data_IF_009928823312
#
_entry.id   IF_009928823312
#
_cell.length_a   1.000
_cell.length_b   1.000
_cell.length_c   1.000
_cell.angle_alpha   90.00
_cell.angle_beta   90.00
_cell.angle_gamma   90.00
#
_symmetry.space_group_name_H-M   'P 1'
#
loop_
_entity.id
_entity.type
_entity.pdbx_description
1 polymer ?
#
# COMPACT_ATOMS: atom_id res chain seq x y z
N UNK A 1 4.23 -69.53 -32.94
CA UNK A 1 4.92 -69.09 -31.76
C UNK A 1 5.15 -67.23 -32.00
N UNK A 2 4.22 -66.64 -31.52
CA UNK A 2 4.45 -65.35 -31.25
C UNK A 2 3.94 -64.53 -30.30
N UNK A 3 5.29 -63.97 -29.10
CA UNK A 3 4.74 -63.58 -28.02
C UNK A 3 4.36 -62.52 -28.13
N UNK A 4 3.60 -61.77 -27.79
CA UNK A 4 3.22 -60.84 -28.08
C UNK A 4 3.12 -60.03 -26.48
N UNK A 5 4.21 -58.75 -26.81
CA UNK A 5 4.64 -57.95 -25.11
C UNK A 5 3.11 -57.18 -24.83
N UNK A 6 2.94 -57.55 -23.79
CA UNK A 6 1.87 -56.26 -23.02
C UNK A 6 3.04 -55.60 -22.16
N UNK A 7 2.98 -53.48 -23.59
CA UNK A 7 3.77 -52.71 -22.42
C UNK A 7 2.70 -51.85 -22.07
N UNK A 8 2.68 -52.07 -20.48
CA UNK A 8 1.93 -51.42 -19.67
C UNK A 8 2.05 -50.07 -19.42
N UNK A 9 1.49 -48.89 -20.03
CA UNK A 9 1.99 -47.40 -20.37
C UNK A 9 1.59 -46.98 -18.52
N UNK A 10 2.38 -47.12 -17.93
CA UNK A 10 1.90 -46.50 -16.29
C UNK A 10 2.00 -44.85 -17.39
N UNK A 11 0.85 -44.43 -16.75
CA UNK A 11 0.52 -42.87 -16.82
C UNK A 11 0.92 -42.58 -15.68
N UNK A 12 2.41 -41.64 -15.86
CA UNK A 12 2.44 -41.01 -14.74
C UNK A 12 1.81 -39.34 -14.44
N UNK A 13 1.13 -39.49 -13.74
CA UNK A 13 0.32 -38.56 -12.93
C UNK A 13 0.97 -37.18 -13.12
N UNK A 14 0.45 -36.28 -13.86
CA UNK A 14 1.27 -34.63 -14.63
C UNK A 14 1.14 -34.18 -12.54
N UNK A 15 1.88 -34.19 -12.24
CA UNK A 15 1.70 -33.81 -10.52
C UNK A 15 1.51 -31.97 -11.61
N UNK A 16 0.09 -31.25 -11.33
CA UNK A 16 0.17 -29.73 -11.62
C UNK A 16 1.17 -29.07 -10.71
N UNK A 17 2.00 -28.56 -10.95
CA UNK A 17 2.55 -27.21 -10.56
C UNK A 17 1.83 -26.75 -9.46
N UNK A 18 2.18 -26.91 -8.47
CA UNK A 18 1.70 -26.08 -7.34
C UNK A 18 1.58 -24.43 -7.88
N UNK A 19 1.04 -23.38 -7.92
CA UNK A 19 1.30 -22.10 -8.28
C UNK A 19 1.55 -21.26 -7.34
N UNK A 20 3.21 -20.56 -7.57
CA UNK A 20 3.21 -19.93 -7.13
C UNK A 20 2.99 -18.08 -6.96
N UNK A 21 2.76 -17.37 -6.42
CA UNK A 21 2.73 -15.90 -6.55
C UNK A 21 3.77 -14.94 -6.05
N UNK A 22 3.75 -13.87 -6.79
CA UNK A 22 5.11 -12.87 -6.79
C UNK A 22 6.56 -13.15 -6.43
N UNK A 23 6.56 -14.38 -8.00
CA UNK A 23 8.33 -14.67 -8.17
C UNK A 23 8.60 -15.75 -7.78
N UNK A 24 7.65 -16.06 -6.54
CA UNK A 24 7.85 -17.29 -5.65
C UNK A 24 8.41 -18.73 -6.56
N UNK A 25 9.21 -19.72 -6.31
CA UNK A 25 9.51 -20.74 -6.98
C UNK A 25 9.34 -22.24 -6.32
N UNK A 26 8.49 -22.88 -6.99
CA UNK A 26 8.27 -24.16 -6.76
C UNK A 26 9.36 -25.32 -6.21
N UNK A 27 9.49 -25.61 -5.38
CA UNK A 27 10.71 -26.49 -5.15
C UNK A 27 10.20 -28.15 -5.21
N UNK A 28 9.48 -28.30 -5.27
CA UNK A 28 8.19 -29.72 -5.84
C UNK A 28 7.79 -30.01 -4.10
N UNK A 29 7.88 -29.33 -3.30
CA UNK A 29 7.00 -29.52 -2.07
C UNK A 29 6.42 -28.17 -1.88
N UNK A 30 7.05 -26.83 -1.87
CA UNK A 30 6.34 -25.77 -1.19
C UNK A 30 6.82 -24.67 -2.49
N UNK A 31 6.40 -23.35 -2.42
CA UNK A 31 6.88 -22.22 -2.68
C UNK A 31 7.85 -21.43 -2.29
N UNK A 32 8.95 -21.54 -2.59
CA UNK A 32 10.20 -20.27 -1.84
C UNK A 32 10.14 -19.02 -2.27
N UNK A 33 9.87 -18.27 -1.28
CA UNK A 33 9.64 -16.52 -1.52
C UNK A 33 10.69 -15.90 -1.19
N UNK A 34 10.90 -14.72 -2.11
CA UNK A 34 11.61 -13.76 -1.23
C UNK A 34 11.06 -13.17 -0.29
N UNK A 35 12.36 -13.59 1.05
CA UNK A 35 12.09 -13.77 2.17
C UNK A 35 12.14 -11.82 2.64
N UNK A 36 12.51 -11.21 1.92
CA UNK A 36 12.25 -9.71 2.44
C UNK A 36 11.39 -8.83 1.94
N UNK A 37 10.27 -9.78 0.84
CA UNK A 37 9.19 -9.00 0.46
C UNK A 37 7.94 -9.55 0.69
N UNK A 38 7.69 -10.92 0.65
CA UNK A 38 6.68 -12.20 0.99
C UNK A 38 6.51 -13.14 1.37
N UNK A 39 5.59 -13.45 2.10
CA UNK A 39 5.21 -14.52 2.72
C UNK A 39 3.81 -15.27 2.64
N UNK A 40 3.81 -16.68 3.11
CA UNK A 40 2.86 -17.65 2.69
C UNK A 40 3.21 -18.73 2.05
N UNK A 41 2.23 -19.68 1.65
CA UNK A 41 2.53 -20.86 1.16
C UNK A 41 2.49 -20.78 0.09
N UNK A 42 2.10 -19.71 -0.39
CA UNK A 42 2.12 -19.19 -2.25
C UNK A 42 2.77 -18.34 -2.24
N UNK A 43 3.44 -17.35 -1.75
CA UNK A 43 4.18 -16.13 -1.44
C UNK A 43 2.98 -15.28 -2.09
N UNK A 44 1.43 -15.47 -1.49
CA UNK A 44 0.80 -14.28 -1.80
C UNK A 44 0.82 -13.10 -0.75
N UNK A 45 1.69 -12.83 0.58
CA UNK A 45 1.31 -11.96 0.94
C UNK A 45 2.55 -11.01 0.38
N UNK A 46 2.52 -9.55 1.21
CA UNK A 46 3.44 -9.09 1.37
C UNK A 46 4.05 -8.66 2.76
N UNK A 47 5.37 -8.38 3.02
CA UNK A 47 5.44 -8.25 4.77
C UNK A 47 5.00 -7.13 5.42
N UNK A 48 4.67 -7.21 6.67
CA UNK A 48 4.31 -5.77 7.21
C UNK A 48 5.99 -5.13 7.35
N UNK A 49 6.67 -5.44 7.33
CA UNK A 49 8.14 -4.93 7.46
C UNK A 49 9.04 -5.63 7.00
N UNK A 50 9.71 -4.62 5.73
CA UNK A 50 10.81 -5.21 4.81
C UNK A 50 12.06 -4.49 5.75
N UNK A 51 12.84 -5.59 6.55
CA UNK A 51 14.23 -5.07 6.12
C UNK A 51 14.96 -4.39 5.59
N UNK A 52 15.77 -3.50 5.73
CA UNK A 52 16.26 -2.40 5.00
C UNK A 52 18.04 -2.96 5.10
N UNK A 53 18.87 -3.70 4.37
CA UNK A 53 20.09 -3.66 5.12
C UNK A 53 20.60 -2.75 4.52
N UNK A 54 20.83 -2.64 3.34
CA UNK A 54 21.37 -1.15 2.30
C UNK A 54 20.68 -0.15 1.85
N UNK A 55 20.98 1.01 1.97
CA UNK A 55 20.34 2.03 1.60
C UNK A 55 21.47 2.44 0.70
N UNK A 56 20.43 3.21 -0.68
CA UNK A 56 20.98 4.09 -1.85
C UNK A 56 20.08 4.89 -0.94
N UNK A 57 21.18 5.93 -0.69
CA UNK A 57 21.02 7.59 -0.10
C UNK A 57 21.62 8.46 -1.43
N UNK A 58 20.27 9.09 -2.43
CA UNK A 58 20.26 9.90 -3.01
C UNK A 58 20.47 11.49 -2.27
N UNK A 59 21.74 12.23 -2.71
CA UNK A 59 21.65 13.92 -1.52
C UNK A 59 21.91 14.40 -3.01
N UNK A 60 20.74 15.32 -3.17
CA UNK A 60 20.32 16.26 -3.79
C UNK A 60 21.41 17.82 -3.16
N UNK A 61 22.24 18.74 -3.57
CA UNK A 61 22.46 19.52 -3.33
C UNK A 61 22.04 20.93 -4.09
N UNK A 62 21.31 22.22 -3.88
CA UNK A 62 21.32 22.59 -4.48
C UNK A 62 22.27 23.78 -4.75
N UNK A 63 22.71 24.29 -6.00
CA UNK A 63 24.23 25.28 -6.31
C UNK A 63 23.53 26.15 -6.99
N UNK A 64 24.26 27.07 -7.63
CA UNK A 64 24.38 28.36 -8.54
C UNK A 64 25.55 28.56 -8.99
N UNK A 65 25.87 28.74 -10.50
CA UNK A 65 27.26 29.32 -11.25
C UNK A 65 26.49 30.43 -12.14
N UNK A 66 27.44 31.12 -12.33
CA UNK A 66 27.44 32.24 -13.48
C UNK A 66 28.37 31.72 -15.07
N UNK A 67 27.21 31.52 -15.89
CA UNK A 67 28.08 31.47 -17.14
C UNK A 67 28.40 33.07 -17.38
N UNK A 68 29.76 32.97 -17.65
CA UNK A 68 30.18 34.60 -18.36
C UNK A 68 30.71 35.06 -19.59
N UNK A 69 30.98 33.85 -20.73
CA UNK A 69 30.90 33.64 -21.82
C UNK A 69 29.94 33.54 -23.05
N UNK A 70 29.25 33.80 -22.51
CA UNK A 70 27.51 33.47 -23.33
C UNK A 70 26.42 34.95 -23.13
N UNK A 71 25.73 34.84 -23.82
CA UNK A 71 24.76 35.63 -23.25
C UNK A 71 23.33 35.34 -22.85
N UNK A 72 23.26 35.68 -22.12
CA UNK A 72 21.35 35.32 -21.66
C UNK A 72 19.98 35.73 -22.92
N UNK A 73 19.34 34.77 -23.47
CA UNK A 73 18.76 35.45 -24.12
C UNK A 73 17.04 34.49 -23.56
N UNK A 74 15.69 34.81 -24.29
CA UNK A 74 14.39 33.77 -23.75
C UNK A 74 14.51 32.64 -24.32
N UNK A 75 15.39 32.26 -25.09
CA UNK A 75 15.24 30.86 -25.78
C UNK A 75 15.82 30.06 -24.41
N UNK A 76 16.37 30.29 -23.21
CA UNK A 76 16.52 29.84 -22.44
C UNK A 76 15.57 29.41 -21.49
N UNK A 77 14.55 30.01 -21.78
CA UNK A 77 13.36 29.91 -21.18
C UNK A 77 12.69 28.65 -21.49
N UNK A 78 12.85 27.83 -23.06
CA UNK A 78 11.93 27.12 -23.70
C UNK A 78 12.97 25.55 -23.74
N UNK A 79 13.13 24.56 -23.09
CA UNK A 79 13.71 23.49 -23.00
C UNK A 79 13.98 22.61 -23.84
N UNK A 80 13.32 22.75 -24.79
CA UNK A 80 13.06 22.39 -26.75
C UNK A 80 14.07 23.23 -27.24
N UNK A 81 14.83 24.49 -26.82
CA UNK A 81 15.53 25.71 -27.87
C UNK A 81 16.89 24.90 -27.83
N UNK A 82 17.11 25.10 -29.09
CA UNK A 82 18.33 24.47 -29.88
C UNK A 82 19.56 25.25 -28.79
N UNK A 83 19.33 26.22 -28.24
CA UNK A 83 20.11 27.12 -27.28
C UNK A 83 20.29 26.73 -25.94
N UNK A 84 19.18 26.26 -25.29
CA UNK A 84 18.70 25.80 -24.26
C UNK A 84 19.76 24.84 -24.10
N UNK A 85 19.23 23.86 -25.02
CA UNK A 85 20.06 22.20 -25.48
C UNK A 85 21.58 22.12 -25.28
N UNK A 86 21.96 23.22 -26.04
CA UNK A 86 23.42 23.65 -26.53
C UNK A 86 23.87 23.71 -25.01
N UNK A 87 23.76 24.93 -24.56
CA UNK A 87 24.32 25.61 -22.98
C UNK A 87 24.03 24.03 -22.18
N UNK A 88 22.74 23.72 -21.94
CA UNK A 88 22.55 22.34 -21.55
C UNK A 88 23.77 21.20 -21.20
N UNK A 89 24.03 21.09 -22.61
CA UNK A 89 24.98 19.90 -22.54
C UNK A 89 26.06 19.98 -22.41
N UNK A 90 26.99 21.52 -22.71
CA UNK A 90 28.18 21.74 -22.28
C UNK A 90 28.26 21.53 -20.86
N UNK A 91 27.01 22.17 -19.97
CA UNK A 91 27.50 22.64 -18.90
C UNK A 91 27.37 21.49 -17.93
N UNK A 92 26.80 20.24 -18.18
CA UNK A 92 26.82 18.89 -18.14
C UNK A 92 28.19 18.17 -17.99
N UNK A 93 28.80 18.50 -19.19
CA UNK A 93 29.95 17.89 -19.89
C UNK A 93 30.50 18.43 -18.69
N UNK A 94 30.42 19.32 -18.50
CA UNK A 94 32.06 20.41 -17.44
C UNK A 94 31.83 20.55 -16.47
N UNK A 95 30.71 20.21 -15.95
CA UNK A 95 30.15 20.13 -14.34
C UNK A 95 30.45 18.88 -13.77
N UNK A 96 30.69 18.18 -14.73
CA UNK A 96 31.20 15.99 -14.41
C UNK A 96 32.69 16.58 -13.93
N UNK A 97 33.43 17.09 -14.53
CA UNK A 97 34.77 17.51 -14.07
C UNK A 97 34.73 18.16 -12.79
N UNK A 98 34.43 19.11 -12.57
CA UNK A 98 33.89 19.90 -11.28
C UNK A 98 33.36 19.17 -9.97
N UNK A 99 32.28 18.25 -10.33
CA UNK A 99 31.95 17.49 -9.01
C UNK A 99 32.21 15.79 -9.05
N UNK A 100 33.31 15.99 -10.42
CA UNK A 100 33.67 14.49 -10.17
C UNK A 100 34.17 13.59 -9.42
N UNK A 101 35.04 14.75 -8.20
CA UNK A 101 35.54 14.48 -6.94
C UNK A 101 34.74 14.00 -5.90
N UNK A 102 33.56 14.44 -5.99
CA UNK A 102 32.37 14.32 -4.93
C UNK A 102 31.91 13.34 -4.65
N UNK A 103 31.88 12.13 -3.55
CA UNK A 103 31.64 10.66 -3.27
C UNK A 103 30.18 10.79 -3.63
N UNK A 104 30.04 9.66 -4.38
CA UNK A 104 28.81 9.15 -5.18
C UNK A 104 28.00 10.40 -6.41
N UNK A 105 28.85 11.24 -7.08
CA UNK A 105 28.82 12.06 -8.09
C UNK A 105 27.98 11.45 -8.95
N UNK A 106 26.60 11.41 -9.66
CA UNK A 106 26.00 10.80 -10.56
C UNK A 106 25.66 12.15 -11.66
N UNK A 107 24.74 12.41 -11.35
CA UNK A 107 24.79 14.09 -12.34
C UNK A 107 24.32 15.41 -12.03
N UNK A 108 24.43 16.33 -12.47
CA UNK A 108 23.74 17.69 -12.55
C UNK A 108 22.40 17.94 -13.04
N UNK A 109 21.68 18.63 -12.20
CA UNK A 109 20.16 18.66 -13.39
C UNK A 109 20.07 20.43 -13.20
N UNK A 110 19.58 20.76 -14.05
CA UNK A 110 19.54 21.84 -14.31
C UNK A 110 18.32 22.55 -13.94
N UNK A 111 17.90 23.20 -12.94
CA UNK A 111 16.60 23.94 -12.19
C UNK A 111 15.88 24.92 -13.31
N UNK A 112 17.13 25.50 -13.91
CA UNK A 112 16.71 26.54 -14.83
C UNK A 112 17.86 27.67 -15.18
N UNK A 113 17.75 28.39 -15.97
CA UNK A 113 18.69 29.78 -16.77
C UNK A 113 18.21 30.79 -16.34
N UNK A 114 18.75 31.83 -15.62
CA UNK A 114 18.06 33.30 -15.48
C UNK A 114 18.95 34.55 -15.75
N UNK A 115 18.42 35.18 -16.18
CA UNK A 115 19.39 36.52 -16.68
C UNK A 115 20.51 37.12 -15.72
N UNK A 116 21.68 37.26 -16.23
CA UNK A 116 22.77 37.55 -15.22
C UNK A 116 23.91 36.94 -16.03
N UNK A 117 24.13 36.96 -17.58
CA UNK A 117 24.66 36.35 -18.40
C UNK A 117 24.57 35.03 -18.22
N UNK A 118 23.28 34.54 -18.05
CA UNK A 118 23.26 33.25 -17.78
C UNK A 118 23.79 32.76 -16.52
N UNK A 119 22.59 32.70 -15.17
CA UNK A 119 23.04 32.11 -13.63
C UNK A 119 22.25 31.09 -14.31
N UNK A 120 22.76 29.90 -13.98
CA UNK A 120 22.58 28.53 -13.71
C UNK A 120 22.05 27.88 -12.61
N UNK A 121 20.98 27.67 -12.04
CA UNK A 121 20.22 26.96 -10.72
C UNK A 121 20.29 25.41 -11.43
N UNK A 122 20.92 24.54 -10.60
CA UNK A 122 21.47 23.64 -10.72
C UNK A 122 21.23 22.63 -9.11
N UNK A 123 20.97 21.09 -9.34
CA UNK A 123 20.84 20.23 -8.55
C UNK A 123 22.48 19.46 -8.75
N UNK A 124 23.24 19.38 -7.69
CA UNK A 124 24.33 18.01 -7.46
C UNK A 124 23.54 17.02 -7.00
N UNK A 125 24.05 16.01 -7.96
CA UNK A 125 23.29 14.59 -7.45
C UNK A 125 24.46 13.29 -7.51
N UNK A 126 24.24 12.70 -5.97
CA UNK A 126 24.84 12.46 -5.73
C UNK A 126 24.25 10.87 -5.25
N UNK A 127 24.69 9.75 -5.43
CA UNK A 127 24.06 8.67 -5.34
C UNK A 127 25.10 7.27 -4.19
N UNK A 128 24.98 7.66 -2.90
CA UNK A 128 26.26 6.15 -2.39
C UNK A 128 24.98 5.19 -1.99
N UNK A 129 25.62 3.77 -1.64
CA UNK A 129 25.28 3.17 -1.52
C UNK A 129 25.96 2.96 0.11
N UNK A 130 25.40 2.70 1.29
CA UNK A 130 25.53 2.42 2.33
C UNK A 130 25.00 1.52 3.57
N UNK A 131 25.23 1.22 4.71
CA UNK A 131 24.72 0.70 6.03
C UNK A 131 23.48 1.50 6.49
N UNK A 132 22.28 0.55 6.59
CA UNK A 132 21.48 1.01 7.53
C UNK A 132 21.25 1.68 8.60
N UNK A 133 22.03 2.68 8.63
CA UNK A 133 22.29 3.59 10.00
C UNK A 133 22.58 5.06 9.74
N UNK A 134 21.82 5.35 10.62
CA UNK A 134 21.26 6.75 10.49
C UNK A 134 22.00 7.54 10.80
N UNK A 135 23.15 7.53 11.68
CA UNK A 135 24.04 8.63 11.87
C UNK A 135 25.09 8.20 10.72
N UNK A 136 25.47 7.58 10.13
CA UNK A 136 26.62 7.20 8.93
C UNK A 136 25.84 7.85 7.72
N UNK A 137 24.67 7.99 7.76
CA UNK A 137 23.69 8.50 6.38
C UNK A 137 24.17 10.20 6.70
N UNK A 138 23.81 10.51 8.10
CA UNK A 138 24.59 11.76 8.18
C UNK A 138 25.56 12.38 8.25
N UNK A 139 26.56 11.63 8.88
CA UNK A 139 28.15 11.84 7.70
C UNK A 139 27.59 11.87 6.72
N UNK A 140 27.79 11.18 5.96
CA UNK A 140 27.86 10.85 4.48
C UNK A 140 26.84 12.57 4.00
N UNK A 141 26.02 12.50 4.00
CA UNK A 141 25.36 14.08 3.87
C UNK A 141 26.39 14.72 3.79
N UNK A 142 26.94 14.97 5.19
CA UNK A 142 27.51 16.02 5.56
C UNK A 142 28.93 15.95 4.57
N UNK A 143 29.62 15.07 4.46
CA UNK A 143 30.86 14.71 3.64
C UNK A 143 30.23 15.65 2.21
N UNK A 144 29.40 15.00 1.50
CA UNK A 144 29.12 15.38 0.21
C UNK A 144 28.89 17.09 -0.05
N UNK A 145 27.97 17.29 1.32
CA UNK A 145 28.17 18.94 0.84
C UNK A 145 29.44 19.96 1.35
N UNK A 146 30.30 19.09 1.88
CA UNK A 146 31.25 19.64 1.98
C UNK A 146 32.48 19.73 0.62
N UNK A 147 32.53 18.45 0.40
CA UNK A 147 32.82 18.38 -1.05
C UNK A 147 32.32 19.12 -2.06
N UNK A 148 31.02 19.12 -2.23
CA UNK A 148 30.45 19.97 -3.31
C UNK A 148 30.17 21.77 -3.26
N UNK A 149 30.84 22.17 -1.63
CA UNK A 149 31.19 23.44 -1.42
C UNK A 149 32.72 23.54 -1.62
N UNK A 150 33.67 22.74 -1.29
CA UNK A 150 35.25 22.74 -1.90
C UNK A 150 35.30 22.82 -3.76
N UNK A 151 34.54 21.98 -4.46
CA UNK A 151 34.11 21.79 -5.78
C UNK A 151 34.25 23.12 -6.41
N UNK A 152 33.02 23.96 -5.79
CA UNK A 152 32.67 25.32 -6.31
C UNK A 152 33.63 26.55 -6.09
N UNK A 153 34.56 26.21 -4.29
CA UNK A 153 35.59 27.37 -4.44
C UNK A 153 36.91 26.50 -4.97
N UNK A 154 37.20 25.54 -5.72
CA UNK A 154 38.44 25.70 -6.54
C UNK A 154 37.93 26.31 -8.08
N UNK A 155 37.02 26.25 -8.08
CA UNK A 155 36.36 26.83 -9.66
C UNK A 155 37.24 28.71 -9.70
N UNK A 156 37.00 29.14 -8.41
CA UNK A 156 37.28 30.11 -8.32
C UNK A 156 39.30 30.45 -8.61
N UNK A 157 39.93 29.51 -7.68
CA UNK A 157 41.20 29.52 -7.98
C UNK A 157 41.53 29.01 -9.79
N UNK A 158 41.00 28.80 -10.54
CA UNK A 158 41.16 28.01 -11.56
C UNK A 158 40.99 28.82 -12.32
N UNK A 159 39.97 30.28 -11.93
CA UNK A 159 39.66 31.54 -12.81
C UNK A 159 40.22 32.32 -13.35
N UNK A 160 41.19 32.08 -14.33
CA UNK A 160 41.17 32.95 -15.37
C UNK A 160 40.47 31.51 -16.46
N UNK A 161 39.64 32.69 -17.29
CA UNK A 161 38.88 31.78 -18.83
C UNK A 161 40.23 32.02 -19.30
N UNK A 162 40.90 31.45 -19.87
CA UNK A 162 41.94 31.40 -20.96
C UNK A 162 41.80 32.20 -22.12
N UNK A 163 40.54 31.80 -22.24
CA UNK A 163 40.14 32.13 -23.95
C UNK A 163 38.04 32.54 -23.91
N UNK A 164 37.86 33.90 -23.91
CA UNK A 164 36.44 34.16 -23.48
C UNK A 164 35.99 34.11 -24.76
N UNK A 165 36.41 33.43 -26.13
CA UNK A 165 35.89 33.08 -27.53
C UNK A 165 36.01 31.23 -27.68
N UNK A 166 36.06 31.03 -26.43
CA UNK A 166 36.12 29.35 -26.63
C UNK A 166 35.09 28.61 -26.45
N UNK A 167 35.16 27.60 -26.78
CA UNK A 167 33.60 27.04 -27.33
C UNK A 167 32.94 26.25 -25.61
N UNK A 168 34.24 26.41 -24.30
CA UNK A 168 33.47 26.00 -23.11
C UNK A 168 33.20 27.52 -22.74
N UNK A 169 32.40 26.57 -21.68
CA UNK A 169 31.43 27.47 -20.58
C UNK A 169 32.27 28.20 -19.37
N UNK A 170 32.57 29.69 -19.44
CA UNK A 170 33.51 30.18 -18.49
C UNK A 170 32.42 30.12 -16.93
N UNK A 171 32.47 29.40 -15.76
CA UNK A 171 31.98 29.22 -14.76
C UNK A 171 32.75 30.45 -13.51
N UNK A 172 31.55 31.21 -13.02
CA UNK A 172 31.93 31.70 -11.70
C UNK A 172 30.97 31.60 -10.38
N UNK A 173 30.85 31.29 -9.43
CA UNK A 173 30.61 30.71 -8.14
C UNK A 173 29.79 31.97 -7.75
N UNK A 174 28.00 31.87 -7.77
CA UNK A 174 27.64 32.83 -6.60
C UNK A 174 27.70 32.77 -5.64
N UNK A 175 28.31 33.67 -4.91
CA UNK A 175 27.88 33.74 -3.10
C UNK A 175 26.73 32.95 -2.89
N UNK A 176 26.36 32.68 -1.94
CA UNK A 176 25.06 32.53 -0.85
C UNK A 176 24.34 30.74 -1.80
N UNK A 177 24.93 29.88 -2.58
CA UNK A 177 24.26 29.02 -3.43
C UNK A 177 23.66 27.72 -1.79
N UNK A 178 22.39 27.86 -2.12
CA UNK A 178 21.52 27.68 -0.81
C UNK A 178 22.01 26.07 -0.94
N UNK A 179 22.90 25.16 -0.21
CA UNK A 179 22.98 23.65 -0.19
C UNK A 179 22.14 23.03 0.67
N UNK A 180 20.81 23.10 0.13
CA UNK A 180 19.75 22.13 1.34
C UNK A 180 20.29 20.78 0.61
N UNK A 181 20.88 20.12 1.65
CA UNK A 181 20.50 18.43 0.82
C UNK A 181 18.88 18.23 1.16
N UNK A 182 18.60 17.28 0.44
CA UNK A 182 17.45 16.62 0.42
C UNK A 182 17.79 15.04 0.02
N UNK A 183 17.25 14.74 1.65
CA UNK A 183 17.08 13.30 1.43
C UNK A 183 15.58 12.75 2.07
N UNK A 184 15.22 11.96 1.25
CA UNK A 184 13.82 11.32 1.87
C UNK A 184 13.61 9.72 2.00
N UNK A 185 13.56 9.37 2.88
CA UNK A 185 13.55 8.09 3.65
C UNK A 185 12.33 7.46 2.82
N UNK A 186 11.22 8.18 2.46
CA UNK A 186 10.32 7.32 2.25
C UNK A 186 10.32 7.07 0.64
N UNK A 187 11.16 7.96 -0.28
CA UNK A 187 11.40 7.32 -1.38
C UNK A 187 12.34 6.30 -1.09
N UNK A 188 12.94 5.41 -0.46
CA UNK A 188 13.45 4.82 -0.04
C UNK A 188 13.09 3.51 0.45
N UNK A 189 11.60 3.77 0.94
CA UNK A 189 11.08 2.54 1.10
C UNK A 189 9.58 2.28 -0.28
N UNK A 190 9.68 3.62 -0.80
CA UNK A 190 8.58 3.11 -2.21
C UNK A 190 10.31 2.48 -2.92
N UNK A 191 10.69 2.39 -3.03
CA UNK A 191 11.94 1.67 -4.19
C UNK A 191 12.32 0.07 -3.75
N UNK A 192 12.55 -0.03 -2.31
CA UNK A 192 12.68 -1.73 -1.96
C UNK A 192 11.38 -2.63 -1.85
N UNK A 193 9.88 -1.88 -1.86
CA UNK A 193 8.70 -2.23 -1.89
C UNK A 193 8.47 -2.74 -3.27
N UNK A 194 7.69 -3.63 -3.35
CA UNK A 194 7.20 -3.59 -4.67
C UNK A 194 6.52 -2.57 -5.13
N UNK A 195 6.12 -2.38 -6.16
CA UNK A 195 5.49 -1.12 -7.02
C UNK A 195 3.81 -1.17 -6.88
N UNK A 196 3.32 -2.28 -6.58
CA UNK A 196 1.64 -2.46 -6.67
C UNK A 196 1.58 -2.04 -4.69
N UNK A 197 2.41 -2.17 -3.95
CA UNK A 197 2.46 -2.03 -2.61
C UNK A 197 3.24 -0.60 -1.92
N UNK A 198 3.99 0.02 -2.47
CA UNK A 198 4.81 1.14 -2.45
C UNK A 198 4.19 2.12 -1.82
N UNK A 199 2.98 2.93 -2.20
CA UNK A 199 2.15 3.92 -1.39
C UNK A 199 1.86 3.70 -0.06
N UNK A 200 2.02 2.46 0.59
CA UNK A 200 1.48 1.72 1.52
C UNK A 200 3.03 1.40 2.60
N UNK A 201 3.95 1.82 2.34
CA UNK A 201 5.39 1.45 3.05
C UNK A 201 5.77 2.46 3.51
N UNK A 202 6.10 3.23 4.80
CA UNK A 202 6.52 4.63 4.75
C UNK A 202 7.45 3.75 6.19
N UNK A 203 8.90 4.86 6.11
CA UNK A 203 9.69 4.51 6.73
C UNK A 203 9.70 4.89 8.60
N UNK A 204 10.36 3.93 9.75
CA UNK A 204 10.39 3.97 10.85
C UNK A 204 11.22 3.45 11.44
N UNK A 205 11.56 4.23 12.18
CA UNK A 205 13.20 4.88 12.73
C UNK A 205 13.28 3.99 14.08
N UNK A 206 13.92 2.90 14.32
CA UNK A 206 13.96 1.84 15.71
C UNK A 206 15.34 1.97 15.79
N UNK A 207 16.03 2.52 16.69
CA UNK A 207 17.66 1.92 17.26
C UNK A 207 18.71 2.74 16.18
N UNK A 208 18.32 3.78 15.43
CA UNK A 208 19.13 4.28 14.59
C UNK A 208 19.09 3.64 13.44
N UNK A 209 17.83 2.77 13.08
CA UNK A 209 18.21 1.34 11.98
C UNK A 209 16.73 2.14 10.64
N UNK A 210 16.59 2.25 9.74
CA UNK A 210 15.43 2.33 8.91
C UNK A 210 14.35 0.84 8.47
N UNK A 211 13.51 0.74 9.06
CA UNK A 211 12.79 0.05 8.58
C UNK A 211 11.45 0.89 7.67
N UNK A 212 11.19 -0.57 6.74
CA UNK A 212 9.78 -0.10 5.91
C UNK A 212 8.85 -0.70 6.34
N UNK A 213 7.97 -0.12 6.97
CA UNK A 213 6.89 -0.79 7.65
C UNK A 213 5.52 -0.37 7.24
N UNK A 214 4.50 -1.34 7.19
CA UNK A 214 3.36 -0.79 6.95
C UNK A 214 2.18 -0.65 8.44
N UNK A 215 0.97 -0.18 8.11
CA UNK A 215 0.06 0.17 9.36
C UNK A 215 -0.37 -0.97 9.66
N UNK A 216 -0.02 -2.61 9.19
CA UNK A 216 -0.12 -3.74 9.65
C UNK A 216 0.95 -4.13 11.03
N UNK A 217 2.52 -2.93 10.49
CA UNK A 217 3.12 -3.82 11.67
C UNK A 217 2.68 -3.59 12.85
N UNK A 218 3.17 -4.38 14.04
CA UNK A 218 2.07 -4.40 14.98
C UNK A 218 3.12 -3.64 16.16
N UNK A 219 3.19 -2.64 17.26
CA UNK A 219 4.20 -2.13 18.02
C UNK A 219 4.59 -1.03 17.64
N UNK A 220 3.83 -0.10 16.45
CA UNK A 220 4.10 1.23 15.73
C UNK A 220 3.11 2.40 16.39
N UNK A 221 3.19 3.46 16.22
CA UNK A 221 2.29 4.48 16.88
C UNK A 221 0.95 4.30 15.63
N UNK A 222 1.20 4.06 14.30
CA UNK A 222 0.07 4.18 13.41
C UNK A 222 -0.34 3.06 13.16
N UNK A 223 -0.06 1.47 13.81
CA UNK A 223 -0.42 0.54 13.69
C UNK A 223 -2.00 0.21 13.34
N UNK A 224 -2.82 -0.86 12.72
CA UNK A 224 -4.19 -1.03 12.56
C UNK A 224 -4.55 -2.09 13.44
N UNK A 225 -5.45 -2.12 14.35
CA UNK A 225 -5.79 -2.37 15.59
C UNK A 225 -7.16 -3.80 14.83
N UNK A 226 -6.66 -4.74 14.41
CA UNK A 226 -7.89 -5.47 14.10
C UNK A 226 -8.83 -6.43 14.81
N UNK A 227 -9.03 -6.03 16.32
CA UNK A 227 -9.39 -7.24 17.56
C UNK A 227 -9.43 -7.96 17.07
N UNK A 228 -10.81 -9.06 16.51
CA UNK A 228 -11.08 -10.22 16.30
C UNK A 228 -10.52 -10.93 14.64
N UNK A 229 -9.45 -10.33 14.34
CA UNK A 229 -9.14 -10.04 12.99
C UNK A 229 -7.26 -10.33 12.83
N UNK A 230 -6.73 -10.40 11.78
CA UNK A 230 -5.61 -9.95 11.14
C UNK A 230 -5.68 -8.41 10.31
N UNK A 231 -4.57 -7.88 10.45
CA UNK A 231 -4.36 -6.97 9.36
C UNK A 231 -3.50 -7.75 8.58
N UNK A 232 -3.89 -6.99 7.20
CA UNK A 232 -3.61 -7.75 6.06
C UNK A 232 -3.07 -6.70 5.12
N UNK A 233 -2.43 -6.23 4.07
CA UNK A 233 -1.25 -5.64 3.26
C UNK A 233 -2.12 -6.24 1.44
N UNK A 234 -3.07 -5.26 0.94
CA UNK A 234 -3.15 -5.93 -0.48
C UNK A 234 -2.94 -4.86 -1.59
N UNK A 235 -3.42 -4.28 -2.50
CA UNK A 235 -3.21 -4.04 -3.27
C UNK A 235 -4.50 -2.66 -3.27
N UNK A 236 -5.22 -2.60 -2.42
CA UNK A 236 -6.22 -1.75 -1.94
C UNK A 236 -5.45 -0.81 -0.56
N UNK A 237 -4.53 -1.44 -0.10
CA UNK A 237 -3.70 -0.84 1.27
C UNK A 237 -3.84 -2.03 2.89
N UNK A 238 -3.88 -1.69 3.78
CA UNK A 238 -3.88 -1.80 4.59
C UNK A 238 -5.36 -2.29 5.33
N UNK A 239 -5.46 -3.49 5.59
CA UNK A 239 -7.17 -3.51 5.80
C UNK A 239 -7.22 -5.06 7.02
N UNK A 240 -8.19 -4.91 7.54
CA UNK A 240 -8.37 -6.58 8.52
C UNK A 240 -9.23 -7.47 7.66
N UNK A 241 -8.74 -8.53 7.82
CA UNK A 241 -9.46 -10.41 7.51
C UNK A 241 -10.08 -10.13 9.38
N UNK A 242 -11.40 -10.55 9.33
CA UNK A 242 -12.06 -10.96 10.54
C UNK A 242 -11.72 -12.30 10.56
N UNK A 243 -11.72 -12.97 12.15
CA UNK A 243 -11.72 -14.74 11.94
C UNK A 243 -13.29 -15.44 12.06
N UNK A 244 -13.22 -16.38 12.11
CA UNK A 244 -14.25 -17.05 12.50
C UNK A 244 -15.74 -16.65 11.43
N UNK A 245 -15.21 -16.30 10.49
CA UNK A 245 -16.51 -15.52 9.44
C UNK A 245 -18.09 -16.52 9.22
N UNK A 246 -17.56 -17.92 9.14
CA UNK A 246 -18.52 -18.83 9.31
C UNK A 246 -19.34 -19.18 10.64
N UNK A 247 -18.83 -18.69 11.72
CA UNK A 247 -19.84 -18.77 12.45
C UNK A 247 -20.38 -16.93 12.95
N UNK A 248 -19.83 -15.99 13.17
CA UNK A 248 -19.84 -14.85 13.59
C UNK A 248 -20.07 -13.30 11.94
N UNK A 249 -20.62 -12.60 12.45
CA UNK A 249 -20.79 -11.58 11.35
C UNK A 249 -20.20 -10.55 12.19
N UNK A 250 -19.66 -9.75 11.14
CA UNK A 250 -18.95 -8.43 11.63
C UNK A 250 -19.73 -7.25 11.26
N UNK A 251 -20.18 -6.06 11.53
CA UNK A 251 -20.44 -4.75 11.15
C UNK A 251 -19.43 -3.58 10.92
N UNK A 252 -18.54 -4.16 11.31
CA UNK A 252 -17.51 -2.67 10.82
C UNK A 252 -15.98 -3.88 9.93
N UNK A 253 -15.68 -2.58 9.76
CA UNK A 253 -13.63 -3.72 8.93
C UNK A 253 -13.14 -3.33 10.10
N UNK A 254 -13.25 -3.57 11.26
CA UNK A 254 -11.86 -3.82 12.43
C UNK A 254 -12.46 -4.71 13.36
N UNK A 255 -13.34 -5.48 12.60
CA UNK A 255 -13.61 -6.86 13.83
C UNK A 255 -13.68 -6.71 14.69
N UNK A 256 -14.63 -5.34 15.38
CA UNK A 256 -14.53 -4.92 16.87
C UNK A 256 -15.69 -5.95 17.68
N UNK A 257 -16.92 -6.04 16.95
CA UNK A 257 -18.36 -6.32 17.38
C UNK A 257 -18.24 -7.99 16.80
N UNK A 258 -18.15 -9.10 17.07
CA UNK A 258 -18.40 -10.36 16.61
C UNK A 258 -19.99 -10.48 16.82
N UNK A 259 -21.04 -11.01 16.26
CA UNK A 259 -22.41 -11.00 16.19
C UNK A 259 -22.67 -12.47 15.84
N UNK A 260 -22.95 -13.39 17.07
CA UNK A 260 -22.73 -14.56 16.90
C UNK A 260 -24.21 -15.31 15.55
N UNK A 261 -23.94 -15.98 14.69
CA UNK A 261 -25.08 -15.86 13.46
C UNK A 261 -26.24 -16.94 13.98
N UNK A 262 -26.15 -17.85 15.12
CA UNK A 262 -27.23 -18.97 15.45
C UNK A 262 -28.25 -17.68 16.59
N UNK A 263 -27.48 -16.75 17.12
CA UNK A 263 -28.59 -16.09 18.03
C UNK A 263 -29.58 -15.68 17.76
N UNK A 264 -29.04 -14.98 16.25
CA UNK A 264 -29.84 -13.91 15.24
C UNK A 264 -31.33 -15.50 14.71
N UNK A 265 -30.51 -16.39 14.11
CA UNK A 265 -31.42 -17.45 13.77
C UNK A 265 -32.43 -17.68 14.17
N UNK A 266 -32.46 -18.18 16.05
CA UNK A 266 -33.32 -18.55 17.08
C UNK A 266 -34.41 -17.60 17.33
N UNK A 267 -33.46 -15.94 17.93
CA UNK A 267 -34.59 -15.22 17.30
C UNK A 267 -35.73 -14.98 16.78
N UNK A 268 -35.63 -14.58 15.25
CA UNK A 268 -36.28 -14.70 14.35
C UNK A 268 -37.36 -16.28 14.05
N UNK A 269 -36.75 -17.05 14.92
CA UNK A 269 -37.76 -18.46 14.71
C UNK A 269 -38.59 -17.86 16.23
N UNK A 270 -38.32 -18.15 16.79
CA UNK A 270 -38.71 -17.61 18.24
C UNK A 270 -39.78 -16.24 18.11
N UNK A 271 -39.92 -14.98 17.51
CA UNK A 271 -40.76 -14.10 16.98
C UNK A 271 -41.41 -14.77 16.15
N UNK A 272 -41.14 -15.24 14.99
CA UNK A 272 -42.55 -16.05 14.31
C UNK A 272 -43.42 -16.97 15.33
N UNK A 273 -42.66 -18.03 16.08
CA UNK A 273 -43.37 -18.66 16.80
C UNK A 273 -44.53 -17.83 17.63
N UNK A 274 -44.13 -16.82 18.05
CA UNK A 274 -45.08 -16.45 18.85
C UNK A 274 -45.59 -15.04 18.44
N UNK A 275 -45.46 -14.53 17.19
CA UNK A 275 -46.99 -14.13 16.33
C UNK A 275 -47.73 -15.20 16.22
N UNK A 276 -47.13 -16.65 15.49
CA UNK A 276 -48.01 -17.87 15.50
C UNK A 276 -49.04 -18.21 16.53
N UNK A 277 -48.48 -18.63 17.35
CA UNK A 277 -49.51 -18.66 18.73
C UNK A 277 -50.23 -17.78 19.41
N UNK A 278 -49.84 -16.48 19.13
CA UNK A 278 -51.04 -15.40 19.25
C UNK A 278 -52.07 -15.39 18.65
N UNK A 279 -51.82 -16.12 16.97
CA UNK A 279 -52.94 -15.91 15.99
C UNK A 279 -53.56 -17.10 16.16
N UNK A 280 -53.30 -18.26 16.83
CA UNK A 280 -54.26 -19.50 17.13
C UNK A 280 -54.73 -19.35 18.74
N UNK A 281 -54.78 -17.87 19.51
CA UNK A 281 -55.49 -17.63 20.34
C UNK A 281 -56.12 -17.06 20.19
N UNK A 282 -56.47 -15.90 19.40
CA UNK A 282 -57.14 -15.03 18.84
C UNK A 282 -58.59 -15.78 17.65
N UNK A 283 -57.96 -17.00 16.92
CA UNK A 283 -58.89 -17.79 16.39
C UNK A 283 -59.63 -18.49 17.17
N UNK A 284 -58.86 -19.24 18.45
CA UNK A 284 -59.77 -19.82 19.45
C UNK A 284 -60.65 -19.45 20.17
N UNK A 285 -60.35 -17.99 20.46
CA UNK A 285 -61.51 -17.15 20.92
C UNK A 285 -62.31 -16.75 20.19
N UNK A 286 -62.09 -16.78 19.02
CA UNK A 286 -63.44 -16.21 17.75
C UNK A 286 -64.19 -17.62 17.74
N UNK A 287 -63.89 -18.59 17.68
CA UNK A 287 -64.56 -19.71 17.14
C UNK A 287 -65.58 -20.46 18.88
N UNK A 288 -64.60 -20.18 19.91
CA UNK A 288 -65.25 -20.07 21.39
C UNK A 288 -66.74 -19.24 21.23
N UNK A 289 -66.69 -18.26 20.64
CA UNK A 289 -67.44 -17.20 20.64
C UNK A 289 -68.77 -17.09 19.82
N UNK A 290 -68.26 -17.89 18.41
CA UNK A 290 -68.98 -18.33 17.48
C UNK A 290 -69.78 -19.44 18.10
N UNK A 291 -69.56 -20.33 18.44
CA UNK A 291 -70.05 -21.46 19.40
C UNK A 291 -71.29 -20.76 20.56
N UNK A 292 -70.75 -20.36 21.11
CA UNK A 292 -71.89 -19.76 21.97
C UNK A 292 -72.76 -18.88 21.66
N UNK A 293 -72.89 -18.56 20.21
CA UNK A 293 -73.79 -17.92 19.15
C UNK A 293 -74.65 -18.81 19.01
N UNK A 294 -74.40 -19.93 18.17
CA UNK A 294 -75.03 -21.07 17.87
C UNK A 294 -76.02 -21.48 18.72
N UNK A 295 -75.26 -21.80 19.86
CA UNK A 295 -76.50 -22.23 20.90
C UNK A 295 -77.52 -21.57 21.20
N UNK A 296 -77.70 -20.15 20.65
CA UNK A 296 -78.15 -19.41 21.36
C UNK A 296 -79.38 -19.54 20.26
N UNK A 297 -79.42 -19.71 19.25
CA UNK A 297 -79.99 -19.92 17.83
C UNK A 297 -81.13 -21.01 17.53
N UNK A 298 -80.66 -22.18 18.67
CA UNK A 298 -81.41 -23.37 18.65
C UNK A 298 -82.51 -23.47 19.53
N UNK A 299 -82.69 -22.21 20.38
CA UNK A 299 -83.87 -22.26 21.77
C UNK A 299 -84.77 -21.41 21.22
N UNK A 300 -85.37 -21.36 19.92
CA UNK A 300 -86.30 -20.12 19.60
C UNK A 300 -86.86 -21.07 18.30
N UNK A 301 -87.79 -21.89 18.80
CA UNK A 301 -88.46 -22.83 17.66
C UNK A 301 -89.55 -23.49 18.21
N UNK A 302 -90.95 -23.65 18.94
CA UNK A 302 -92.26 -24.28 18.91
C UNK A 302 -91.65 -26.27 19.44
N UNK A 303 -92.14 -26.34 20.34
CA UNK A 303 -93.59 -26.77 20.16
C UNK A 303 -95.04 -26.84 21.42
N UNK A 304 -96.09 -25.92 21.19
CA UNK A 304 -97.48 -26.17 22.01
C UNK A 304 -97.81 -27.57 21.93
N UNK A 305 -98.42 -27.73 22.95
CA UNK A 305 -99.67 -28.77 23.12
C UNK A 305 -99.80 -30.12 22.36
N UNK A 306 -100.35 -31.27 23.72
CA UNK A 306 -100.90 -32.35 23.07
C UNK A 306 -100.96 -33.82 23.20
N UNK A 307 -101.10 -34.10 24.53
CA UNK A 307 -102.16 -34.97 25.03
C UNK A 307 -101.84 -36.78 24.92
N UNK A 308 -102.28 -37.78 25.45
CA UNK A 308 -102.76 -38.59 26.15
C UNK A 308 -102.52 -39.18 27.47
N UNK A 309 -103.59 -39.72 28.57
CA UNK A 309 -103.87 -40.41 29.27
C UNK A 309 -104.20 -41.80 28.68
N UNK A 310 -103.62 -43.09 29.73
CA UNK A 310 -105.37 -43.90 30.27
C UNK A 310 -104.81 -43.91 31.88
N UNK A 311 -106.10 -43.98 32.13
CA UNK A 311 -106.17 -44.64 33.46
C UNK A 311 -106.10 -46.16 33.40
N UNK A 312 -105.74 -46.72 34.82
CA UNK A 312 -106.59 -47.74 35.76
C UNK A 312 -105.94 -47.98 37.13
N UNK A 313 -106.60 -47.65 38.28
CA UNK A 313 -107.46 -48.47 38.85
C UNK A 313 -106.50 -49.81 39.53
N UNK A 314 -106.34 -49.93 41.00
CA UNK A 314 -107.29 -50.82 41.98
C UNK A 314 -106.85 -49.76 43.47
#
# INVERSE_FOLDING_TARGET
>A
MVTGALFLFFLVPCVEAELCYNGGIFDGIKCICDENLYYGPKCEFPLDEIPVIQLSVTVTVDAQVRVTNKEYNKSLEDLNSNYYREIQTQFKKQMKDVYGAVPGYKDVEILRMKNGSIIVEHKVISQVLTENNLELIQRIIKIIIEAVEHSLKDLHTEGKCIDPSGPELCFVPLPNSALIPSFSLNDTCKNVSDTKYADYYYPYIRNGTVRCITRCSSGTPDSMNCFNGVCRLSEIGPHCICNNLDVFWYLDSYCRLPIQKTVLGLSLALAVFFVLSIILVICLIKAKRKNSRNRRSDGANCDKIGQRNPIFQE
#
